data_IF_415448105929
#
_entry.id   IF_415448105929
#
_cell.length_a   1.000
_cell.length_b   1.000
_cell.length_c   1.000
_cell.angle_alpha   90.00
_cell.angle_beta   90.00
_cell.angle_gamma   90.00
#
_symmetry.space_group_name_H-M   'P 1'
#
loop_
_entity.id
_entity.type
_entity.pdbx_description
1 polymer ?
#
# COMPACT_ATOMS: atom_id res chain seq x y z
N UNK A 1 -16.41 -6.33 -13.07
CA UNK A 1 -17.66 -6.40 -13.03
C UNK A 1 -18.36 -7.36 -13.04
N UNK A 2 -18.48 -8.39 -13.98
CA UNK A 2 -18.88 -10.02 -13.69
C UNK A 2 -19.11 -10.47 -12.29
N UNK A 3 -17.78 -10.10 -10.99
CA UNK A 3 -18.08 -10.86 -9.89
C UNK A 3 -19.13 -9.98 -9.05
N UNK A 4 -18.99 -8.74 -9.47
CA UNK A 4 -19.91 -7.48 -8.65
C UNK A 4 -21.44 -7.96 -8.14
N UNK A 5 -21.69 -8.71 -9.03
CA UNK A 5 -23.66 -9.49 -9.21
C UNK A 5 -23.47 -10.34 -8.51
N UNK A 6 -22.70 -11.10 -7.77
CA UNK A 6 -22.39 -12.22 -7.09
C UNK A 6 -21.79 -12.13 -5.85
N UNK A 7 -22.01 -10.66 -5.42
CA UNK A 7 -21.54 -9.88 -4.28
C UNK A 7 -20.24 -10.10 -3.79
N UNK A 8 -19.61 -10.32 -4.84
CA UNK A 8 -17.51 -10.08 -4.69
C UNK A 8 -17.15 -8.46 -4.95
N UNK A 9 -16.46 -8.55 -4.30
CA UNK A 9 -15.79 -7.17 -4.51
C UNK A 9 -14.23 -7.72 -4.38
N UNK A 10 -13.80 -6.92 -5.45
CA UNK A 10 -11.87 -6.82 -5.63
C UNK A 10 -11.95 -6.05 -5.93
N UNK A 11 -10.91 -5.32 -5.05
CA UNK A 11 -10.17 -3.82 -4.92
C UNK A 11 -8.30 -4.60 -4.73
N UNK A 12 -7.23 -3.66 -4.79
CA UNK A 12 -5.67 -3.86 -4.65
C UNK A 12 -5.56 -3.13 -3.78
N UNK A 13 -4.13 -3.09 -3.58
CA UNK A 13 -3.68 -2.14 -2.46
C UNK A 13 -1.93 -1.88 -3.49
N UNK A 14 -1.89 -0.96 -3.82
CA UNK A 14 -0.36 -0.61 -4.21
C UNK A 14 0.64 -0.08 -3.74
N UNK A 15 1.63 -0.46 -2.34
CA UNK A 15 2.36 -0.33 -1.42
C UNK A 15 3.64 0.51 -2.44
N UNK A 16 4.46 1.49 -1.69
CA UNK A 16 5.20 1.97 -2.33
C UNK A 16 6.44 1.31 -1.94
N UNK A 17 7.42 1.76 -1.33
CA UNK A 17 9.01 1.45 -0.90
C UNK A 17 8.70 0.88 1.03
N UNK A 18 8.41 -0.57 0.72
CA UNK A 18 8.26 -0.91 2.33
C UNK A 18 9.39 -1.44 2.76
N UNK A 19 9.54 -1.28 4.33
CA UNK A 19 10.96 -1.41 4.89
C UNK A 19 10.75 -3.62 5.11
N UNK A 20 11.60 -4.21 4.29
CA UNK A 20 11.30 -5.70 4.69
C UNK A 20 12.67 -6.16 4.80
N UNK A 21 13.19 -7.53 5.17
CA UNK A 21 14.40 -8.09 5.59
C UNK A 21 15.10 -7.85 4.70
N UNK A 22 14.77 -7.71 3.31
CA UNK A 22 15.93 -7.68 2.13
C UNK A 22 15.77 -5.89 2.29
N UNK A 23 15.39 -5.56 1.93
CA UNK A 23 15.45 -3.71 2.11
C UNK A 23 16.54 -3.66 3.34
N UNK A 24 16.21 -4.27 4.37
CA UNK A 24 17.45 -3.53 5.57
C UNK A 24 18.81 -3.91 5.21
N UNK A 25 18.65 -4.93 4.35
CA UNK A 25 20.20 -5.55 3.95
C UNK A 25 20.72 -4.13 2.82
N UNK A 26 20.40 -3.88 2.29
CA UNK A 26 20.29 -2.88 1.42
C UNK A 26 20.09 -1.33 1.74
N UNK A 27 19.41 -1.37 3.05
CA UNK A 27 19.19 -0.01 3.22
C UNK A 27 20.00 1.11 3.49
N UNK A 28 21.25 0.94 4.01
CA UNK A 28 22.28 1.86 4.11
C UNK A 28 23.20 2.24 3.03
N UNK A 29 22.89 1.34 2.16
CA UNK A 29 23.29 1.95 0.91
C UNK A 29 22.26 2.49 -0.22
N UNK A 30 20.93 2.19 0.37
CA UNK A 30 19.86 2.62 -1.30
C UNK A 30 18.81 3.84 -0.50
N UNK A 31 18.59 3.44 1.06
CA UNK A 31 17.39 3.42 1.90
C UNK A 31 17.00 5.42 1.91
N UNK A 32 18.41 5.55 2.32
CA UNK A 32 18.43 7.45 2.29
C UNK A 32 17.57 7.76 0.81
N UNK A 33 18.12 7.59 -0.14
CA UNK A 33 17.47 7.51 -1.57
C UNK A 33 16.20 7.96 -1.61
N UNK A 34 15.38 6.44 -1.33
CA UNK A 34 13.59 6.30 -1.59
C UNK A 34 13.45 7.02 -0.54
N UNK A 35 13.97 7.60 0.73
CA UNK A 35 12.93 8.06 1.90
C UNK A 35 13.13 9.65 1.31
N UNK A 36 14.18 9.80 0.89
CA UNK A 36 14.22 11.27 0.14
C UNK A 36 13.31 11.62 -0.56
N UNK A 37 13.23 10.55 -1.51
CA UNK A 37 12.29 10.72 -2.68
C UNK A 37 10.74 10.68 -2.26
N UNK A 38 10.29 10.26 -1.10
CA UNK A 38 9.00 9.77 -0.92
C UNK A 38 8.47 11.34 -0.23
N UNK A 39 7.22 11.65 -0.37
CA UNK A 39 6.76 13.18 0.23
C UNK A 39 6.50 13.14 1.73
N UNK A 40 6.52 11.71 2.47
CA UNK A 40 6.25 11.26 3.84
C UNK A 40 8.12 11.26 4.74
N UNK A 41 9.03 10.90 3.22
CA UNK A 41 10.44 10.99 4.17
C UNK A 41 10.85 9.77 4.85
N UNK A 42 10.12 8.84 4.53
CA UNK A 42 10.22 7.01 5.22
C UNK A 42 9.58 6.34 4.61
N UNK A 43 10.44 4.82 4.79
CA UNK A 43 9.73 3.83 3.91
C UNK A 43 8.61 3.56 4.55
N UNK A 44 7.64 2.41 4.07
CA UNK A 44 6.49 2.08 4.87
C UNK A 44 7.02 1.12 6.07
N UNK A 45 6.25 0.86 6.98
CA UNK A 45 6.66 -0.63 7.24
C UNK A 45 5.37 -1.28 7.32
N UNK A 46 6.08 -2.60 6.72
CA UNK A 46 4.68 -3.53 6.70
C UNK A 46 3.79 -3.96 7.62
N UNK A 47 3.69 -3.67 8.89
CA UNK A 47 2.62 -3.56 9.90
C UNK A 47 1.22 -2.60 9.16
N UNK A 48 1.80 -1.32 8.66
CA UNK A 48 1.13 -0.36 7.90
C UNK A 48 -0.18 -1.21 6.66
N UNK A 49 0.02 -2.21 5.98
CA UNK A 49 -1.12 -2.69 5.55
C UNK A 49 -1.79 -3.36 6.08
N UNK A 50 -1.70 -3.26 7.32
CA UNK A 50 -2.86 -4.69 8.21
C UNK A 50 -3.96 -3.88 8.23
N UNK A 51 -4.27 -2.36 8.75
CA UNK A 51 -5.48 -1.53 8.43
C UNK A 51 -6.34 -1.58 7.31
N UNK A 52 -5.47 -0.71 6.13
CA UNK A 52 -6.20 -0.79 4.60
C UNK A 52 -6.61 -2.36 4.54
N UNK A 53 -5.79 -3.59 4.45
CA UNK A 53 -6.12 -4.62 4.39
C UNK A 53 -7.61 -5.19 4.95
N UNK A 54 -7.47 -4.96 6.08
CA UNK A 54 -8.52 -5.43 7.22
C UNK A 54 -9.80 -4.44 6.43
N UNK A 55 -9.69 -3.02 6.24
CA UNK A 55 -10.53 -2.29 5.42
C UNK A 55 -10.91 -2.90 4.65
N UNK A 56 -10.43 -3.19 3.60
CA UNK A 56 -11.01 -3.09 2.25
C UNK A 56 -12.06 -5.16 2.64
N UNK A 57 -10.86 -5.91 3.65
CA UNK A 57 -11.76 -6.95 3.55
C UNK A 57 -12.96 -7.30 4.78
N UNK A 58 -13.44 -5.79 4.84
CA UNK A 58 -14.42 -5.76 5.95
C UNK A 58 -15.57 -5.26 5.40
N UNK A 59 -16.86 -5.23 6.04
CA UNK A 59 -17.89 -4.35 5.37
C UNK A 59 -17.86 -2.98 5.62
N UNK A 60 -16.89 -2.07 6.60
CA UNK A 60 -16.68 -0.82 6.32
C UNK A 60 -16.14 -0.46 4.85
N UNK A 61 -15.70 -1.18 3.95
CA UNK A 61 -15.81 -1.32 2.52
C UNK A 61 -16.35 -1.69 1.46
N UNK A 62 -18.43 -2.12 2.24
CA UNK A 62 -18.77 -2.93 1.52
C UNK A 62 -19.65 -2.30 0.49
N UNK A 63 -18.94 -0.79 -0.37
CA UNK A 63 -19.52 -0.09 -1.46
C UNK A 63 -18.60 0.30 -2.32
N UNK A 64 -17.02 -0.24 -2.00
CA UNK A 64 -16.06 -0.42 -2.60
C UNK A 64 -15.44 -1.76 -3.39
N UNK A 65 -15.31 -1.31 -4.53
CA UNK A 65 -14.73 -2.65 -5.59
C UNK A 65 -14.30 -1.87 -6.90
N UNK A 66 -13.02 -2.78 -7.40
CA UNK A 66 -12.40 -1.79 -8.69
C UNK A 66 -11.40 -0.73 -8.54
N UNK A 67 -11.56 -0.08 -6.78
CA UNK A 67 -10.39 0.61 -6.04
C UNK A 67 -9.00 -0.36 -5.83
N UNK A 68 -7.92 0.79 -6.61
CA UNK A 68 -6.89 0.44 -6.21
C UNK A 68 -6.38 1.75 -4.58
N UNK A 69 -5.97 1.24 -3.79
CA UNK A 69 -5.73 1.77 -2.95
C UNK A 69 -4.22 2.09 -2.56
N UNK A 70 -3.50 3.40 -2.96
CA UNK A 70 -2.46 3.25 -2.87
C UNK A 70 -1.52 3.79 -1.57
N UNK A 71 -0.91 3.13 -1.34
CA UNK A 71 0.05 3.80 -0.02
C UNK A 71 1.56 3.72 -0.27
N UNK A 72 2.01 4.60 -0.23
CA UNK A 72 3.40 4.83 -0.93
C UNK A 72 3.82 6.09 -0.23
N UNK A 73 3.49 6.81 0.72
CA UNK A 73 4.07 8.08 1.42
C UNK A 73 3.89 9.04 0.42
N UNK A 74 3.11 9.42 -0.70
CA UNK A 74 2.82 10.33 -1.57
C UNK A 74 3.89 9.73 -2.53
N UNK A 75 4.88 9.17 -2.90
CA UNK A 75 5.77 8.67 -3.68
C UNK A 75 5.26 8.75 -5.23
N UNK A 76 4.10 8.86 -5.81
CA UNK A 76 3.23 8.79 -6.73
C UNK A 76 2.61 9.95 -7.11
N UNK A 77 2.66 10.95 -6.49
CA UNK A 77 2.33 12.42 -6.68
C UNK A 77 3.14 13.47 -7.22
N UNK A 78 4.59 12.95 -7.77
CA UNK A 78 5.45 13.81 -8.32
C UNK A 78 5.32 13.86 -9.62
#
# INVERSE_FOLDING_TARGET
AEWAKHNIRVNAIAPGYMRTPLLDKVFPKYGKGWSSLTPLGRLGNPSEIKGPALFLASKASSFVTGSVLVMDGGYTIW
#
